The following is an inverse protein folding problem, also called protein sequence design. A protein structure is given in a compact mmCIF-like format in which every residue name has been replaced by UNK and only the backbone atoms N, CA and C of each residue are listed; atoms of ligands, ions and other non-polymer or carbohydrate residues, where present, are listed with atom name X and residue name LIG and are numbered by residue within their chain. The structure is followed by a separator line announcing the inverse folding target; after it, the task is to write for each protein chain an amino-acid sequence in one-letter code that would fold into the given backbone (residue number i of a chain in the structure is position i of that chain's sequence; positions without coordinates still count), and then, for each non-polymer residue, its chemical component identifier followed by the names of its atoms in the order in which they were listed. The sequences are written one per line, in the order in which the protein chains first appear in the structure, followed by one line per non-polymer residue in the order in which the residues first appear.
data_IF_321421789027
#
_entry.id   IF_321421789027
#
_cell.length_a   1.000
_cell.length_b   1.000
_cell.length_c   1.000
_cell.angle_alpha   90.00
_cell.angle_beta   90.00
_cell.angle_gamma   90.00
#
_symmetry.space_group_name_H-M   'P 1'
#
loop_
_entity.id
_entity.type
_entity.pdbx_description
1 polymer ?
#
# COMPACT_ATOMS: atom_id res chain seq x y z
N UNK A 1 -6.48 -14.52 19.07
CA UNK A 1 -5.44 -15.45 17.79
C UNK A 1 -5.51 -14.36 16.79
N UNK A 2 -4.49 -14.17 15.81
CA UNK A 2 -4.53 -13.53 15.09
C UNK A 2 -4.33 -13.97 13.14
N UNK A 3 -4.97 -14.02 12.27
CA UNK A 3 -4.54 -14.36 11.11
C UNK A 3 -3.70 -14.31 10.03
N UNK A 4 -2.53 -14.50 9.99
CA UNK A 4 -1.81 -13.27 8.97
C UNK A 4 -2.27 -14.24 7.56
N UNK A 5 -2.90 -13.08 6.59
CA UNK A 5 -3.05 -13.46 4.89
C UNK A 5 -2.02 -13.23 4.19
N UNK A 6 -1.62 -13.73 3.40
CA UNK A 6 -0.19 -13.79 2.24
C UNK A 6 -1.02 -14.84 0.91
N UNK A 7 -1.07 -13.21 -0.05
CA UNK A 7 -1.27 -13.89 -1.27
C UNK A 7 -0.03 -14.30 -2.04
N UNK A 8 0.38 -15.40 -2.87
CA UNK A 8 1.48 -15.08 -3.47
C UNK A 8 1.29 -16.03 -5.21
N UNK A 9 2.00 -15.84 -5.89
CA UNK A 9 2.00 -16.14 -7.44
C UNK A 9 3.11 -16.62 -7.51
N UNK A 10 3.76 -17.54 -8.04
CA UNK A 10 4.65 -17.80 -9.11
C UNK A 10 6.24 -17.14 -8.23
N UNK A 11 6.09 -17.00 -7.05
CA UNK A 11 7.27 -16.29 -6.31
C UNK A 11 7.67 -17.37 -4.74
N UNK A 12 8.44 -18.19 -4.91
CA UNK A 12 8.90 -19.06 -4.10
C UNK A 12 9.77 -18.09 -3.40
N UNK A 13 10.81 -17.39 -3.49
CA UNK A 13 11.61 -16.70 -3.14
C UNK A 13 11.09 -15.63 -2.21
N UNK A 14 10.69 -14.73 -2.55
CA UNK A 14 9.42 -13.63 -1.85
C UNK A 14 8.78 -14.35 -0.56
N UNK A 15 8.28 -15.52 -1.11
CA UNK A 15 6.87 -16.18 0.05
C UNK A 15 8.20 -17.03 0.85
N UNK A 16 8.90 -17.30 0.92
CA UNK A 16 9.98 -18.19 1.85
C UNK A 16 10.50 -16.68 2.60
N UNK A 17 10.86 -15.42 2.30
CA UNK A 17 11.28 -14.51 3.23
C UNK A 17 10.11 -13.76 4.24
N UNK A 18 9.19 -13.68 3.42
CA UNK A 18 7.79 -13.41 4.32
C UNK A 18 7.35 -14.25 5.48
N UNK A 19 7.38 -15.46 4.74
CA UNK A 19 7.14 -16.70 5.82
C UNK A 19 8.64 -16.66 7.76
N UNK A 20 9.09 -16.20 6.82
CA UNK A 20 10.37 -16.52 7.59
C UNK A 20 10.64 -15.19 8.51
N UNK A 21 9.78 -14.01 8.17
CA UNK A 21 9.64 -12.72 8.89
C UNK A 21 8.45 -13.01 10.18
N UNK A 22 7.63 -14.13 9.83
CA UNK A 22 6.32 -14.75 10.66
C UNK A 22 6.89 -15.62 12.02
N UNK A 23 7.74 -16.00 11.21
CA UNK A 23 8.45 -16.90 12.47
C UNK A 23 9.44 -16.43 13.61
N UNK A 24 10.00 -15.03 13.22
CA UNK A 24 10.51 -14.30 14.37
C UNK A 24 9.77 -13.68 15.10
N UNK A 25 8.12 -13.66 14.77
CA UNK A 25 7.22 -12.55 15.70
C UNK A 25 7.46 -13.15 17.04
N UNK A 26 7.65 -12.31 17.83
CA UNK A 26 7.46 -12.33 19.50
C UNK A 26 5.91 -13.10 19.86
N UNK A 27 4.41 -12.40 19.38
CA UNK A 27 3.35 -12.78 19.45
C UNK A 27 3.96 -14.63 18.92
N UNK A 28 2.82 -15.71 19.57
CA UNK A 28 2.88 -17.00 18.81
C UNK A 28 1.48 -16.95 18.69
N UNK A 29 0.43 -16.49 19.33
CA UNK A 29 -0.67 -16.74 19.29
C UNK A 29 -1.19 -16.61 17.51
N UNK A 30 -1.03 -17.38 16.52
CA UNK A 30 -1.08 -16.69 15.23
C UNK A 30 -1.01 -18.34 14.54
N UNK A 31 -1.59 -17.45 13.31
CA UNK A 31 -2.01 -18.50 12.07
C UNK A 31 -1.75 -17.58 11.13
N UNK A 32 -1.09 -18.51 9.52
CA UNK A 32 -0.98 -18.02 8.26
C UNK A 32 -2.31 -18.79 7.32
N UNK A 33 -2.26 -17.97 6.64
CA UNK A 33 -3.07 -18.61 5.22
C UNK A 33 -2.59 -18.01 3.95
N UNK A 34 -2.12 -18.69 3.51
CA UNK A 34 -1.16 -18.61 2.27
C UNK A 34 -1.62 -18.98 1.05
N UNK A 35 -2.41 -18.15 0.23
CA UNK A 35 -3.07 -18.48 -0.71
C UNK A 35 -2.63 -18.02 -2.06
N UNK A 36 -2.31 -19.30 -3.42
CA UNK A 36 -1.44 -19.93 -3.77
C UNK A 36 -2.55 -19.48 -5.42
N UNK A 37 -2.14 -18.35 -6.09
CA UNK A 37 -2.60 -17.28 -7.20
C UNK A 37 -1.66 -17.63 -8.50
N UNK A 38 -0.48 -18.44 -8.13
CA UNK A 38 -0.06 -18.77 -9.38
C UNK A 38 -0.10 -20.20 -10.37
N UNK A 39 0.98 -19.82 -11.05
CA UNK A 39 0.87 -21.34 -12.26
C UNK A 39 1.54 -22.58 -11.39
N UNK A 40 2.61 -22.26 -10.59
CA UNK A 40 3.07 -23.10 -10.11
C UNK A 40 2.95 -23.15 -8.67
N UNK A 41 2.59 -24.48 -7.83
CA UNK A 41 2.35 -24.17 -6.47
C UNK A 41 3.38 -24.45 -5.81
N UNK A 42 3.13 -23.53 -4.72
CA UNK A 42 4.59 -23.61 -3.74
C UNK A 42 4.39 -24.10 -2.20
N UNK A 43 3.48 -24.97 -2.78
CA UNK A 43 3.97 -26.12 -2.06
C UNK A 43 5.23 -26.66 -0.81
N UNK A 44 5.86 -26.63 -1.75
CA UNK A 44 7.97 -27.24 -1.25
C UNK A 44 7.97 -25.62 -0.54
N UNK A 45 7.93 -24.71 -0.79
CA UNK A 45 8.41 -23.36 0.42
C UNK A 45 7.46 -23.90 1.59
N UNK A 46 6.19 -23.77 1.44
CA UNK A 46 4.90 -23.82 2.59
C UNK A 46 4.98 -25.38 3.42
N UNK A 47 5.68 -26.32 3.06
CA UNK A 47 6.19 -27.28 3.67
C UNK A 47 7.46 -27.30 4.60
N UNK A 48 8.03 -26.61 3.96
CA UNK A 48 9.38 -26.33 4.71
C UNK A 48 9.13 -25.37 6.20
N UNK A 49 8.09 -24.77 6.05
CA UNK A 49 8.15 -23.72 7.40
C UNK A 49 7.07 -24.38 8.48
N UNK A 50 6.11 -25.61 7.94
CA UNK A 50 5.12 -26.40 9.10
C UNK A 50 5.67 -27.03 10.13
N UNK A 51 6.58 -27.04 10.09
CA UNK A 51 6.75 -27.05 12.22
C UNK A 51 7.39 -25.72 12.73
N UNK A 52 7.53 -24.98 12.36
CA UNK A 52 8.16 -23.18 12.80
C UNK A 52 7.07 -23.09 12.88
N UNK A 53 5.76 -23.13 12.08
CA UNK A 53 4.47 -22.29 11.67
C UNK A 53 3.36 -23.02 11.75
N UNK A 54 2.00 -22.35 12.52
CA UNK A 54 0.95 -23.12 11.79
C UNK A 54 0.26 -22.23 10.89
N UNK A 55 0.91 -23.35 9.70
CA UNK A 55 0.75 -22.78 8.00
C UNK A 55 0.09 -23.06 7.22
N UNK A 56 -1.20 -22.59 6.62
CA UNK A 56 -2.03 -23.62 5.51
C UNK A 56 -2.23 -22.89 4.27
N UNK A 57 -2.22 -23.81 3.17
CA UNK A 57 -2.24 -23.21 1.82
C UNK A 57 -3.31 -23.68 1.09
N UNK A 58 -4.01 -22.72 0.50
CA UNK A 58 -5.29 -22.86 0.00
C UNK A 58 -4.99 -22.41 -1.97
N UNK A 59 -5.76 -22.74 -2.60
CA UNK A 59 -5.76 -22.47 -4.07
C UNK A 59 -6.40 -21.50 -4.22
N UNK A 60 -6.20 -20.50 -5.08
CA UNK A 60 -6.43 -18.83 -4.95
C UNK A 60 -7.26 -18.87 -6.40
N UNK A 61 -7.17 -20.07 -7.10
CA UNK A 61 -8.09 -20.12 -8.69
C UNK A 61 -7.16 -19.32 -9.33
N UNK A 62 -6.27 -18.48 -9.56
CA UNK A 62 -5.52 -17.32 -10.58
C UNK A 62 -6.59 -16.09 -10.35
N UNK A 63 -6.89 -15.68 -9.87
CA UNK A 63 -8.49 -14.56 -9.58
C UNK A 63 -7.52 -13.16 -9.25
N UNK A 64 -6.01 -13.09 -9.33
CA UNK A 64 -5.71 -11.90 -8.57
C UNK A 64 -5.56 -11.68 -7.11
N UNK A 65 -4.84 -10.45 -6.87
CA UNK A 65 -4.57 -10.37 -5.10
C UNK A 65 -5.58 -9.94 -4.45
N UNK A 66 -7.00 -9.23 -4.94
CA UNK A 66 -7.81 -9.08 -4.28
C UNK A 66 -8.94 -10.56 -3.70
N UNK A 67 -8.78 -11.28 -5.28
CA UNK A 67 -9.63 -12.22 -4.95
C UNK A 67 -8.75 -13.30 -3.83
N UNK A 68 -7.45 -13.35 -4.42
CA UNK A 68 -6.46 -14.28 -2.82
C UNK A 68 -6.78 -13.62 -1.16
N UNK A 69 -6.78 -12.56 -1.18
CA UNK A 69 -6.98 -11.95 0.02
C UNK A 69 -8.08 -11.95 0.45
N UNK A 70 -9.62 -12.01 -0.11
CA UNK A 70 -10.68 -12.49 0.24
C UNK A 70 -11.03 -13.82 0.32
N UNK A 71 -10.20 -14.84 -0.30
CA UNK A 71 -10.44 -16.25 0.00
C UNK A 71 -9.44 -16.41 1.71
N UNK A 72 -8.42 -16.21 1.46
CA UNK A 72 -7.80 -16.11 2.51
C UNK A 72 -9.06 -15.26 3.75
N UNK A 73 -9.44 -14.47 3.94
CA UNK A 73 -10.26 -13.86 5.08
C UNK A 73 -11.12 -14.67 5.07
N UNK A 74 -12.10 -15.30 4.35
CA UNK A 74 -13.20 -16.71 4.34
C UNK A 74 -12.58 -17.68 5.22
N UNK A 75 -11.14 -17.62 5.08
CA UNK A 75 -10.32 -19.00 5.83
C UNK A 75 -9.98 -18.60 7.59
N UNK A 76 -9.88 -17.31 7.64
CA UNK A 76 -9.61 -17.17 8.48
C UNK A 76 -9.93 -17.03 9.58
N UNK A 77 -9.47 -18.10 10.87
CA UNK A 77 -10.47 -18.06 11.99
C UNK A 77 -10.01 -17.27 13.35
N UNK A 78 -8.75 -16.55 13.26
CA UNK A 78 -8.37 -15.95 14.01
C UNK A 78 -9.67 -14.36 14.58
N UNK A 79 -9.62 -13.83 15.47
CA UNK A 79 -10.31 -12.65 15.99
C UNK A 79 -10.21 -11.54 15.47
N UNK A 80 -8.60 -11.35 14.81
CA UNK A 80 -8.36 -10.45 14.13
C UNK A 80 -7.52 -10.83 12.62
N UNK A 81 -7.57 -10.04 11.70
CA UNK A 81 -6.71 -10.45 10.59
C UNK A 81 -5.21 -9.63 10.02
N UNK A 82 -4.61 -9.89 9.71
CA UNK A 82 -3.65 -9.00 9.51
C UNK A 82 -3.13 -9.67 7.81
N UNK A 83 -2.35 -8.82 7.00
CA UNK A 83 -1.80 -9.05 5.14
C UNK A 83 -1.00 -8.99 5.56
N UNK A 84 0.54 -9.89 4.77
CA UNK A 84 1.43 -9.81 4.18
C UNK A 84 1.67 -10.01 3.03
N UNK A 85 2.03 -9.25 2.19
CA UNK A 85 2.59 -9.27 1.04
C UNK A 85 3.67 -10.37 0.49
N UNK A 86 4.07 -11.17 -0.37
CA UNK A 86 5.03 -12.23 -0.54
C UNK A 86 6.36 -11.43 -0.68
N UNK A 87 6.61 -9.92 -1.06
CA UNK A 87 7.46 -9.58 -1.16
C UNK A 87 7.88 -8.82 -0.14
N UNK A 88 7.42 -8.62 1.17
CA UNK A 88 7.09 -7.56 2.28
C UNK A 88 7.74 -8.51 3.34
N UNK A 89 8.22 -7.84 4.62
CA UNK A 89 8.53 -8.10 5.62
C UNK A 89 8.13 -7.80 7.42
N UNK A 90 7.58 -7.88 7.91
CA UNK A 90 7.41 -8.01 9.23
C UNK A 90 8.38 -7.97 10.18
N UNK A 91 8.67 -6.44 10.94
CA UNK A 91 9.39 -6.89 12.05
C UNK A 91 9.15 -7.86 13.14
N UNK A 92 9.75 -7.98 14.43
CA UNK A 92 9.93 -9.18 15.07
C UNK A 92 8.44 -8.45 16.03
N UNK A 93 8.25 -7.46 16.25
CA UNK A 93 7.00 -6.92 17.46
C UNK A 93 5.94 -6.51 16.26
N UNK A 94 6.17 -6.57 14.99
CA UNK A 94 4.76 -6.48 14.91
C UNK A 94 3.40 -6.54 15.18
N UNK A 95 2.98 -8.15 14.82
CA UNK A 95 1.88 -8.54 15.73
C UNK A 95 1.67 -8.62 16.69
N UNK A 96 2.49 -8.44 17.94
CA UNK A 96 2.70 -8.39 19.43
C UNK A 96 1.81 -6.80 19.60
N UNK A 97 2.32 -5.87 19.10
CA UNK A 97 2.34 -4.69 19.44
C UNK A 97 0.84 -4.23 18.71
N UNK A 98 0.45 -4.92 17.61
CA UNK A 98 -0.82 -4.52 17.22
C UNK A 98 -1.90 -5.23 18.13
N UNK A 99 -1.85 -6.18 18.54
CA UNK A 99 -2.67 -7.33 19.40
C UNK A 99 -2.76 -6.48 20.92
N UNK A 100 -1.59 -6.53 21.03
CA UNK A 100 -1.67 -4.97 22.43
C UNK A 100 -2.35 -4.51 22.53
N UNK A 101 -2.59 -3.16 21.37
CA UNK A 101 -3.62 -1.97 20.95
C UNK A 101 -4.72 -2.42 20.58
N UNK A 102 -5.27 -3.59 20.19
CA UNK A 102 -6.39 -3.85 19.82
C UNK A 102 -7.23 -4.68 20.83
N UNK A 103 -6.51 -5.18 22.09
CA UNK A 103 -7.22 -5.58 23.43
C UNK A 103 -8.07 -4.69 24.35
N UNK A 104 -6.98 -3.16 24.27
CA UNK A 104 -7.83 -1.87 24.61
C UNK A 104 -9.08 -1.53 24.53
N UNK A 105 -9.68 -2.43 23.61
CA UNK A 105 -11.13 -2.00 23.00
C UNK A 105 -10.89 -0.51 22.44
N UNK A 106 -10.33 0.35 22.22
CA UNK A 106 -10.98 1.72 21.85
C UNK A 106 -10.14 1.65 20.27
N UNK A 107 -9.63 0.65 19.57
CA UNK A 107 -9.41 0.91 17.74
C UNK A 107 -10.19 -1.05 17.03
N UNK A 108 -10.77 -0.81 16.38
CA UNK A 108 -11.11 -1.50 15.51
C UNK A 108 -10.37 -2.52 14.07
N UNK A 109 -9.12 -1.21 13.88
CA UNK A 109 -8.17 -1.29 13.04
C UNK A 109 -7.10 -0.41 13.44
N UNK A 110 -5.80 -1.27 13.82
CA UNK A 110 -4.50 -0.73 13.88
C UNK A 110 -3.74 -1.04 13.32
N UNK A 111 -2.48 0.62 12.82
CA UNK A 111 -1.74 0.40 11.63
C UNK A 111 -0.59 0.86 12.09
N UNK A 112 0.39 0.01 11.88
CA UNK A 112 2.75 0.17 12.08
C UNK A 112 2.72 1.14 11.20
N UNK A 113 4.07 2.12 11.46
CA UNK A 113 4.56 2.82 10.56
C UNK A 113 5.37 1.68 9.52
N UNK A 114 4.99 1.99 8.57
CA UNK A 114 6.15 1.45 7.32
C UNK A 114 7.08 2.02 6.62
N UNK A 115 7.96 1.25 6.73
CA UNK A 115 9.99 1.24 5.86
C UNK A 115 9.45 1.45 4.69
N UNK A 116 9.34 2.14 3.24
CA UNK A 116 9.16 1.95 2.23
C UNK A 116 11.50 1.50 1.57
N UNK A 117 11.37 0.89 1.10
CA UNK A 117 12.91 0.25 0.44
C UNK A 117 12.92 -0.07 -0.94
N UNK A 118 13.63 0.52 -1.86
CA UNK A 118 13.40 -0.12 -3.06
C UNK A 118 14.67 -0.99 -2.86
N UNK A 119 15.34 -1.68 -1.73
CA UNK A 119 16.06 -3.00 -1.40
C UNK A 119 15.43 -3.98 -0.71
N UNK A 120 16.11 -5.11 -0.20
CA UNK A 120 15.40 -6.00 0.57
C UNK A 120 16.02 -5.48 1.78
N UNK A 121 15.19 -5.90 2.62
CA UNK A 121 15.58 -5.51 3.85
C UNK A 121 14.93 -6.08 4.83
N UNK A 122 15.53 -7.58 5.79
CA UNK A 122 15.44 -8.48 6.78
C UNK A 122 15.11 -8.11 7.99
N UNK A 123 15.48 -7.30 8.58
CA UNK A 123 15.87 -6.65 10.20
C UNK A 123 15.21 -5.31 10.38
N UNK A 124 15.03 -4.77 11.50
CA UNK A 124 14.92 -3.43 11.30
C UNK A 124 16.11 -2.91 11.78
N UNK A 125 16.05 -2.03 10.73
CA UNK A 125 17.51 -0.75 10.02
C UNK A 125 17.82 -0.21 11.56
N UNK A 126 19.15 0.08 11.65
CA UNK A 126 19.75 0.93 13.02
C UNK A 126 19.29 2.68 12.70
N UNK A 127 19.44 2.45 11.29
CA UNK A 127 19.63 3.84 10.53
C UNK A 127 18.53 3.42 9.37
N UNK A 128 17.56 4.34 9.28
CA UNK A 128 16.77 4.66 7.91
C UNK A 128 17.20 5.20 6.89
N UNK A 129 17.59 6.24 7.48
CA UNK A 129 18.31 7.33 6.20
C UNK A 129 17.28 8.49 6.00
N UNK A 130 17.40 8.73 4.73
CA UNK A 130 16.13 8.91 3.58
C UNK A 130 14.91 8.34 3.18
N UNK A 131 14.99 7.22 3.81
CA UNK A 131 13.89 6.07 3.22
C UNK A 131 12.82 6.86 3.70
N UNK A 132 11.72 7.13 2.52
CA UNK A 132 10.29 7.06 2.95
C UNK A 132 9.81 6.26 4.11
N UNK A 133 8.76 6.90 4.96
CA UNK A 133 7.86 6.32 5.95
C UNK A 133 6.15 5.81 5.46
N UNK A 134 5.18 5.32 5.63
CA UNK A 134 3.60 5.38 5.54
C UNK A 134 3.84 5.27 7.50
N UNK A 135 3.37 6.15 8.07
CA UNK A 135 3.61 6.63 9.38
C UNK A 135 3.13 8.11 9.49
N UNK A 136 1.97 8.75 9.08
CA UNK A 136 1.05 8.98 9.29
C UNK A 136 -0.08 9.23 10.25
N UNK A 137 -0.27 10.27 11.22
CA UNK A 137 -1.50 10.03 12.35
C UNK A 137 -2.62 9.89 11.96
N UNK A 138 -3.79 8.95 12.01
CA UNK A 138 -4.92 8.61 11.72
C UNK A 138 -5.90 9.73 11.24
N UNK A 139 -5.61 10.47 9.83
CA UNK A 139 -7.43 11.30 9.81
C UNK A 139 -8.35 10.90 8.67
N UNK A 140 -9.02 10.26 9.53
CA UNK A 140 -10.30 9.97 8.15
C UNK A 140 -10.85 10.65 7.11
N UNK A 141 -10.85 12.14 7.25
CA UNK A 141 -10.76 13.03 5.88
C UNK A 141 -9.63 12.90 4.97
N UNK A 142 -8.48 12.76 5.47
CA UNK A 142 -7.41 12.33 4.63
C UNK A 142 -7.37 11.29 3.77
N UNK A 143 -8.02 10.23 4.67
CA UNK A 143 -8.38 8.65 3.98
C UNK A 143 -8.96 9.07 2.49
N UNK A 144 -10.31 10.06 2.33
CA UNK A 144 -10.83 10.52 1.41
C UNK A 144 -10.07 10.79 0.38
N UNK A 145 -8.76 11.12 0.86
CA UNK A 145 -7.88 12.06 -0.06
C UNK A 145 -6.82 11.43 -0.68
N UNK A 146 -6.09 10.76 0.74
CA UNK A 146 -4.90 9.75 -0.03
C UNK A 146 -4.72 8.31 0.68
N UNK A 147 -4.38 7.32 -0.11
CA UNK A 147 -4.06 6.22 0.59
C UNK A 147 -2.68 6.19 1.13
N UNK A 148 -2.28 6.41 2.59
CA UNK A 148 -1.09 6.64 3.30
C UNK A 148 -1.25 5.20 4.54
N UNK A 149 -1.71 4.54 4.18
CA UNK A 149 -2.03 2.95 5.13
C UNK A 149 -1.45 1.61 4.45
N UNK A 150 -0.07 1.10 4.84
CA UNK A 150 0.52 0.01 3.89
C UNK A 150 -0.41 -0.81 4.09
N UNK A 151 -1.12 -1.61 3.41
CA UNK A 151 -1.86 -3.38 3.48
C UNK A 151 -0.86 -4.32 4.58
N UNK A 152 0.32 -3.96 4.35
CA UNK A 152 1.61 -4.75 5.20
C UNK A 152 1.54 -4.33 6.51
N UNK A 153 1.02 -3.01 6.65
CA UNK A 153 1.13 -2.89 7.80
C UNK A 153 -0.17 -2.77 9.27
N UNK A 154 -1.14 -3.44 8.66
CA UNK A 154 -2.58 -3.24 9.22
C UNK A 154 -3.08 -4.58 9.66
N UNK A 155 -3.39 -4.33 10.91
CA UNK A 155 -4.32 -5.60 11.86
C UNK A 155 -5.24 -5.11 12.40
N UNK A 156 -6.08 -5.72 11.86
CA UNK A 156 -7.84 -5.07 12.01
C UNK A 156 -8.56 -6.46 12.79
N UNK A 157 -10.08 -6.40 12.95
CA UNK A 157 -10.86 -7.02 13.14
C UNK A 157 -11.44 -7.77 12.49
N UNK A 158 -11.60 -9.11 12.71
CA UNK A 158 -11.86 -10.09 11.98
C UNK A 158 -13.05 -9.43 11.31
N UNK A 159 -13.18 -9.04 9.83
CA UNK A 159 -14.15 -8.66 9.55
C UNK A 159 -15.43 -9.80 8.34
N UNK A 160 -14.68 -11.25 8.25
CA UNK A 160 -15.61 -11.91 7.30
C UNK A 160 -17.00 -12.25 7.60
N UNK A 161 -17.49 -11.90 8.57
CA UNK A 161 -19.01 -11.66 9.09
C UNK A 161 -20.06 -10.34 8.57
N UNK A 162 -19.18 -9.57 7.91
CA UNK A 162 -19.81 -8.39 7.12
C UNK A 162 -19.42 -8.63 5.95
N UNK A 163 -20.25 -7.89 4.90
CA UNK A 163 -20.28 -7.99 4.02
C UNK A 163 -18.90 -7.17 3.40
N UNK A 164 -18.08 -6.86 3.78
CA UNK A 164 -16.79 -5.77 3.32
C UNK A 164 -15.60 -6.79 2.53
N UNK A 165 -15.43 -6.29 1.63
CA UNK A 165 -14.46 -6.85 0.68
C UNK A 165 -13.61 -6.27 -0.38
N UNK A 166 -12.41 -6.84 0.31
CA UNK A 166 -11.74 -6.31 -1.23
C UNK A 166 -12.34 -6.30 -2.69
N UNK A 167 -12.43 -4.75 -3.43
CA UNK A 167 -12.96 -4.84 -4.66
C UNK A 167 -11.90 -5.74 -5.59
N UNK A 168 -12.90 -6.78 -6.34
CA UNK A 168 -11.89 -7.85 -7.47
C UNK A 168 -11.93 -7.31 -8.69
N UNK A 169 -12.30 -5.70 -8.94
CA UNK A 169 -12.23 -4.84 -9.84
C UNK A 169 -11.21 -4.18 -10.24
N UNK A 170 -10.77 -4.24 -8.63
CA UNK A 170 -9.15 -3.22 -8.83
C UNK A 170 -8.22 -3.83 -8.53
N UNK A 171 -7.44 -3.46 -9.47
CA UNK A 171 -5.85 -3.95 -9.55
C UNK A 171 -5.03 -3.50 -8.88
N UNK A 172 -5.42 -2.15 -8.76
CA UNK A 172 -4.29 -1.07 -7.84
C UNK A 172 -5.35 -0.83 -6.92
N UNK A 173 -4.20 0.13 -5.57
CA UNK A 173 -5.09 0.75 -4.46
C UNK A 173 -6.53 0.02 -3.78
N UNK A 174 -6.93 -1.39 -4.15
CA UNK A 174 -8.03 -2.24 -3.82
C UNK A 174 -7.92 -2.17 -1.58
N UNK A 175 -6.87 -1.71 -1.35
CA UNK A 175 -6.32 -1.43 0.31
C UNK A 175 -6.70 -0.16 0.49
N UNK A 176 -6.69 0.57 -0.36
CA UNK A 176 -7.44 2.09 0.12
C UNK A 176 -8.68 2.04 -0.26
N UNK A 177 -9.37 1.58 -0.99
CA UNK A 177 -10.99 0.92 -1.16
C UNK A 177 -11.87 0.57 0.17
N UNK A 178 -10.88 -0.52 0.69
CA UNK A 178 -10.99 -1.74 1.59
C UNK A 178 -11.07 -0.46 3.13
N UNK A 179 -10.11 0.43 3.22
CA UNK A 179 -10.17 1.37 4.33
C UNK A 179 -10.69 2.16 4.32
N UNK A 180 -11.64 2.73 3.11
CA UNK A 180 -12.76 3.82 3.33
C UNK A 180 -14.03 2.97 3.22
N UNK A 181 -14.11 2.05 2.88
CA UNK A 181 -15.37 0.89 3.06
C UNK A 181 -15.50 0.06 5.08
N UNK A 182 -14.15 -0.07 5.60
CA UNK A 182 -14.34 -0.16 6.93
C UNK A 182 -14.90 1.16 7.64
N UNK A 183 -13.91 1.98 7.16
CA UNK A 183 -14.06 3.55 8.23
C UNK A 183 -15.75 4.20 7.72
N UNK A 184 -15.66 4.73 7.07
CA UNK A 184 -17.06 5.61 6.32
C UNK A 184 -17.72 4.95 6.04
N UNK A 185 -18.11 3.08 5.88
CA UNK A 185 -19.29 2.16 5.72
C UNK A 185 -19.19 1.48 6.85
N UNK A 186 -18.49 1.41 7.61
CA UNK A 186 -18.60 0.60 8.81
C UNK A 186 -18.49 1.10 10.03
N UNK A 187 -18.02 2.55 10.10
CA UNK A 187 -17.48 2.88 11.10
C UNK A 187 -16.08 2.38 12.35
N UNK A 188 -15.81 1.80 11.43
CA UNK A 188 -13.95 1.34 12.29
C UNK A 188 -13.57 2.65 12.48
N UNK A 189 -12.79 2.18 13.61
CA UNK A 189 -12.02 3.04 14.65
C UNK A 189 -10.16 2.84 14.23
N UNK A 190 -9.50 3.70 13.91
CA UNK A 190 -8.18 3.02 12.72
C UNK A 190 -7.20 4.11 13.86
N UNK A 191 -6.57 3.41 14.50
CA UNK A 191 -5.62 4.24 14.97
C UNK A 191 -3.89 3.76 14.86
N UNK A 192 -2.73 4.63 14.23
CA UNK A 192 -1.65 4.38 14.23
C UNK A 192 -0.47 4.00 15.30
N UNK A 193 -0.07 2.82 15.27
CA UNK A 193 0.99 2.38 16.41
C UNK A 193 1.96 3.39 16.16
N UNK A 194 2.81 3.42 17.16
CA UNK A 194 4.36 3.94 17.55
C UNK A 194 5.62 2.96 16.62
N UNK A 195 5.92 3.59 15.78
CA UNK A 195 7.16 3.22 15.53
C UNK A 195 7.51 2.32 14.17
N UNK A 196 8.20 1.74 13.82
CA UNK A 196 8.09 0.50 12.35
C UNK A 196 8.13 -0.45 12.65
N UNK A 197 6.98 -0.90 11.88
CA UNK A 197 6.64 -2.85 12.08
C UNK A 197 6.54 -3.41 11.11
N UNK A 198 6.92 -2.63 9.89
CA UNK A 198 6.89 -3.54 8.60
C UNK A 198 7.79 -2.70 7.41
N UNK A 199 8.47 -3.72 6.75
CA UNK A 199 9.11 -2.67 5.56
C UNK A 199 8.22 -3.15 4.14
N UNK A 200 8.20 -2.05 3.55
CA UNK A 200 7.09 -2.06 2.46
C UNK A 200 8.59 -1.98 0.87
N UNK A 201 8.65 -3.36 0.60
CA UNK A 201 9.57 -3.53 -0.38
C UNK A 201 9.25 -3.13 -1.99
N UNK A 202 9.73 -1.84 -2.45
CA UNK A 202 9.27 -1.37 -4.10
C UNK A 202 11.15 -1.70 -4.55
N UNK A 203 11.31 -3.05 -4.45
CA UNK A 203 12.44 -3.28 -5.26
C UNK A 203 12.27 -3.14 -6.81
N UNK A 204 13.16 -2.48 -7.73
CA UNK A 204 13.21 -2.59 -9.08
C UNK A 204 13.38 -3.51 -9.66
N UNK A 205 12.81 -3.93 -10.55
CA UNK A 205 12.65 -4.85 -11.80
C UNK A 205 12.01 -6.63 -11.02
N UNK A 206 11.30 -6.30 -10.24
CA UNK A 206 10.48 -7.47 -9.48
C UNK A 206 9.18 -7.16 -9.70
N UNK A 207 8.39 -8.52 -10.47
CA UNK A 207 7.31 -8.57 -10.73
C UNK A 207 6.34 -8.20 -9.83
N UNK A 208 5.15 -7.29 -10.14
CA UNK A 208 4.12 -6.74 -8.63
C UNK A 208 4.59 -5.44 -8.49
N UNK A 209 5.72 -4.75 -8.93
CA UNK A 209 6.66 -3.73 -8.62
C UNK A 209 5.66 -1.92 -8.71
N UNK A 210 5.25 -1.50 -7.76
CA UNK A 210 5.08 -0.28 -8.23
C UNK A 210 5.32 0.59 -9.18
N UNK A 211 7.03 0.29 -9.62
CA UNK A 211 7.29 1.41 -10.92
C UNK A 211 6.87 0.54 -11.96
N UNK A 212 6.15 -0.25 -12.52
CA UNK A 212 5.83 -1.03 -13.60
C UNK A 212 4.31 -0.31 -13.55
N UNK A 213 3.35 0.36 -12.65
CA UNK A 213 2.34 0.93 -12.55
C UNK A 213 2.61 2.47 -13.25
N UNK A 214 3.71 2.58 -13.44
CA UNK A 214 3.89 4.17 -13.98
C UNK A 214 4.46 4.18 -15.40
N UNK A 215 4.45 2.88 -15.88
CA UNK A 215 4.90 2.95 -17.25
C UNK A 215 3.54 3.24 -18.59
N UNK A 216 2.39 3.24 -18.34
CA UNK A 216 0.93 3.40 -18.77
C UNK A 216 0.75 5.09 -18.50
N UNK A 217 0.20 5.74 -19.15
CA UNK A 217 -0.71 6.61 -19.01
C UNK A 217 -2.04 6.50 -19.66
N UNK A 218 -3.20 7.21 -19.12
CA UNK A 218 -3.03 7.26 -17.59
C UNK A 218 -2.37 6.11 -16.62
N UNK A 219 -1.84 6.07 -15.71
CA UNK A 219 -1.61 5.20 -14.50
C UNK A 219 -2.60 4.49 -13.55
N UNK A 220 -2.52 3.56 -13.36
CA UNK A 220 -3.55 2.91 -12.82
C UNK A 220 -3.79 3.61 -11.39
N UNK A 221 -2.97 3.95 -10.90
CA UNK A 221 -3.17 4.94 -9.93
C UNK A 221 -4.26 6.26 -10.04
N UNK A 222 -3.82 6.69 -11.19
CA UNK A 222 -4.93 7.52 -11.40
C UNK A 222 -6.36 7.59 -11.83
N UNK A 223 -6.35 6.31 -12.68
CA UNK A 223 -7.49 5.63 -12.63
C UNK A 223 -8.20 5.13 -11.38
N UNK A 224 -7.98 4.21 -10.36
CA UNK A 224 -7.93 4.24 -9.41
C UNK A 224 -8.40 5.40 -8.40
N UNK A 225 -7.66 6.08 -8.60
CA UNK A 225 -8.50 7.51 -7.57
C UNK A 225 -9.16 8.32 -7.53
N UNK A 226 -9.21 8.21 -9.23
CA UNK A 226 -10.56 9.06 -10.20
C UNK A 226 -11.90 7.87 -9.40
N UNK A 227 -11.61 6.84 -9.70
CA UNK A 227 -12.65 5.88 -9.48
C UNK A 227 -13.49 5.94 -7.47
N UNK A 228 -12.20 6.16 -7.02
CA UNK A 228 -12.46 6.27 -5.71
C UNK A 228 -12.97 7.36 -4.95
N UNK A 229 -12.66 8.77 -5.60
CA UNK A 229 -13.21 10.07 -5.36
C UNK A 229 -14.88 9.46 -5.72
N UNK A 230 -14.81 9.09 -7.20
CA UNK A 230 -16.62 9.13 -7.51
C UNK A 230 -17.46 7.85 -6.45
N UNK A 231 -16.54 6.51 -6.50
CA UNK A 231 -17.46 5.49 -5.18
C UNK A 231 -17.40 6.28 -3.65
N UNK A 232 -16.91 7.41 -3.18
CA UNK A 232 -16.84 8.08 -2.15
C UNK A 232 -16.77 9.40 -2.12
N UNK A 233 -17.88 10.11 -2.56
CA UNK A 233 -18.06 11.29 -2.67
C UNK A 233 -17.74 12.00 -1.53
N UNK A 234 -17.78 13.21 -1.02
CA UNK A 234 -17.29 13.90 -0.17
C UNK A 234 -17.38 15.69 -0.34
N UNK A 235 -18.45 16.27 0.21
CA UNK A 235 -18.71 17.28 0.60
C UNK A 235 -18.11 18.37 1.31
N UNK A 236 -16.92 18.00 2.00
CA UNK A 236 -15.80 18.55 3.19
C UNK A 236 -15.22 19.56 1.92
N UNK A 237 -15.09 20.94 2.50
CA UNK A 237 -14.45 21.84 1.55
C UNK A 237 -12.66 21.34 1.60
N UNK A 238 -12.08 21.23 2.89
CA UNK A 238 -10.71 20.54 2.63
C UNK A 238 -10.65 19.95 2.19
N UNK A 239 -11.57 18.33 1.97
CA UNK A 239 -11.27 17.34 1.25
C UNK A 239 -11.12 17.49 0.08
N UNK A 240 -12.49 18.14 -0.55
CA UNK A 240 -12.30 18.68 -1.91
C UNK A 240 -10.96 19.41 -2.43
N UNK A 241 -10.88 20.40 -1.84
CA UNK A 241 -9.16 21.25 -2.06
C UNK A 241 -7.83 20.11 -2.56
N UNK A 242 -8.12 19.45 -1.62
CA UNK A 242 -6.88 18.18 -1.93
C UNK A 242 -7.36 16.93 -3.13
N UNK A 243 -8.19 16.37 -2.78
CA UNK A 243 -9.09 15.77 -4.35
C UNK A 243 -8.55 16.78 -5.99
N UNK A 244 -8.81 17.69 -5.68
CA UNK A 244 -8.67 18.89 -6.66
C UNK A 244 -7.24 18.75 -7.38
N UNK A 245 -5.98 19.37 -5.75
CA UNK A 245 -5.04 19.29 -6.17
C UNK A 245 -4.66 17.94 -6.82
N UNK A 246 -4.80 16.63 -6.08
CA UNK A 246 -4.55 15.44 -7.11
C UNK A 246 -5.27 14.95 -8.11
N UNK A 247 -5.74 15.36 -8.39
CA UNK A 247 -5.97 15.88 -10.13
C UNK A 247 -5.20 16.10 -10.31
N UNK A 248 -5.03 17.55 -10.58
CA UNK A 248 -3.61 17.99 -10.92
C UNK A 248 -2.38 17.27 -11.19
N UNK A 249 -2.16 16.89 -9.60
CA UNK A 249 -1.33 15.89 -9.75
C UNK A 249 -1.05 15.03 -10.93
N UNK A 250 -2.18 14.13 -10.86
CA UNK A 250 -2.59 13.01 -11.96
C UNK A 250 -1.96 13.22 -13.66
N UNK A 251 -2.67 14.64 -13.84
CA UNK A 251 -2.65 15.11 -14.80
C UNK A 251 -1.19 15.39 -15.80
N UNK A 252 -0.58 15.75 -14.54
CA UNK A 252 0.58 16.31 -14.52
C UNK A 252 1.77 15.25 -14.80
N UNK A 253 1.52 14.19 -13.41
CA UNK A 253 2.31 12.99 -14.11
C UNK A 253 1.95 12.12 -14.67
N UNK A 254 0.49 12.17 -15.64
CA UNK A 254 0.04 11.29 -16.57
C UNK A 254 0.90 12.04 -17.57
N UNK A 255 0.69 13.23 -18.04
CA UNK A 255 1.15 14.34 -19.05
C UNK A 255 3.01 13.58 -19.27
N UNK A 256 3.85 13.73 -18.23
CA UNK A 256 5.15 13.48 -18.24
C UNK A 256 5.43 12.29 -18.34
N UNK A 257 4.61 11.03 -18.26
CA UNK A 257 4.85 9.54 -18.95
C UNK A 257 4.72 9.55 -20.27
N UNK A 258 3.23 10.56 -21.16
CA UNK A 258 3.08 10.22 -22.61
C UNK A 258 4.53 11.07 -23.20
N UNK A 259 5.07 12.02 -22.59
CA UNK A 259 6.91 12.81 -23.12
C UNK A 259 7.43 11.92 -23.04
N UNK A 260 7.31 10.69 -21.99
CA UNK A 260 8.61 9.53 -21.67
C UNK A 260 9.39 10.37 -21.12
N UNK A 261 9.42 11.42 -20.01
CA UNK A 261 9.97 11.51 -19.20
C UNK A 261 10.04 10.91 -17.96
N UNK A 262 11.45 10.88 -17.14
CA UNK A 262 11.29 9.90 -15.89
C UNK A 262 10.38 10.19 -14.98
N UNK A 263 9.77 9.47 -14.31
CA UNK A 263 9.26 9.69 -13.26
C UNK A 263 9.92 10.09 -11.82
N UNK A 264 9.48 10.78 -10.91
CA UNK A 264 10.36 11.06 -9.74
C UNK A 264 10.22 9.58 -8.85
N UNK A 265 11.87 9.46 -8.33
CA UNK A 265 11.11 8.56 -7.20
C UNK A 265 10.39 8.39 -6.31
N UNK A 266 9.62 7.80 -5.69
CA UNK A 266 8.29 7.81 -4.37
C UNK A 266 8.08 9.41 -4.69
N UNK A 267 7.28 9.68 -5.69
CA UNK A 267 6.50 10.49 -5.87
C UNK A 267 5.24 10.92 -5.24
N UNK A 268 4.83 9.95 -4.71
CA UNK A 268 3.29 9.76 -4.05
C UNK A 268 3.28 9.93 -2.84
N UNK A 269 5.19 9.13 -2.16
CA UNK A 269 5.22 9.44 -0.79
C UNK A 269 5.70 10.80 -0.60
N UNK A 270 6.53 11.21 -1.51
CA UNK A 270 6.70 13.00 -1.14
C UNK A 270 5.34 13.99 -1.51
N UNK A 271 4.53 13.27 -2.38
CA UNK A 271 3.41 14.34 -2.47
C UNK A 271 2.47 13.94 -0.84
N UNK A 272 2.15 12.46 -0.59
CA UNK A 272 1.90 12.73 1.13
C UNK A 272 2.86 13.00 2.19
N UNK A 273 4.25 13.09 2.45
CA UNK A 273 4.79 14.04 3.51
C UNK A 273 4.74 15.50 2.93
N UNK A 274 4.47 16.24 2.34
CA UNK A 274 4.33 18.09 2.16
C UNK A 274 3.09 17.63 2.04
N UNK A 275 1.57 17.48 2.05
CA UNK A 275 0.59 17.30 2.49
C UNK A 275 -0.28 17.05 3.63
N UNK A 276 -0.04 15.79 3.87
CA UNK A 276 -0.56 15.30 5.49
C UNK A 276 -0.43 16.74 6.58
N UNK A 277 0.84 17.32 6.80
CA UNK A 277 0.65 18.51 7.44
C UNK A 277 0.32 19.14 7.55
N UNK A 278 -0.21 20.08 6.27
CA UNK A 278 -0.83 21.15 5.83
C UNK A 278 -2.19 21.02 6.38
N UNK A 279 -2.85 19.65 5.78
CA UNK A 279 -3.81 18.95 6.00
C UNK A 279 -4.55 18.82 7.42
N UNK A 280 -3.63 18.09 7.91
CA UNK A 280 -4.33 18.34 9.85
C UNK A 280 -4.15 19.44 10.26
N UNK A 281 -3.57 21.02 9.68
CA UNK A 281 -3.73 21.85 10.26
C UNK A 281 -5.05 22.71 9.27
N UNK A 282 -5.77 21.49 8.66
CA UNK A 282 -7.00 22.68 7.80
C UNK A 282 -6.91 23.61 6.76
N UNK A 283 -5.20 23.90 6.40
CA UNK A 283 -4.87 24.54 5.57
C UNK A 283 -5.57 23.91 3.95
N UNK A 284 -5.86 24.68 2.89
CA UNK A 284 -6.48 23.99 1.81
C UNK A 284 -5.11 23.72 1.06
N UNK A 285 -5.20 23.32 0.15
CA UNK A 285 -3.99 22.04 -0.65
C UNK A 285 -3.36 23.23 -1.28
N UNK A 286 -1.94 23.42 -0.98
CA UNK A 286 -1.17 24.63 -1.95
C UNK A 286 -0.44 24.16 -3.31
N UNK A 287 -1.70 24.58 -4.44
CA UNK A 287 -0.96 24.29 -5.87
C UNK A 287 0.28 24.77 -5.78
N UNK A 288 0.80 25.23 -5.32
CA UNK A 288 2.82 25.68 -5.81
C UNK A 288 3.31 24.58 -5.72
N UNK A 289 2.93 23.71 -4.45
CA UNK A 289 3.36 22.20 -4.09
C UNK A 289 3.57 21.35 -5.56
N UNK A 290 2.67 21.17 -6.56
CA UNK A 290 3.20 20.79 -7.73
C UNK A 290 4.35 21.26 -8.52
N UNK A 291 4.55 22.46 -8.46
CA UNK A 291 6.09 23.14 -9.02
C UNK A 291 7.43 22.37 -8.58
N UNK A 292 7.28 21.83 -7.35
CA UNK A 292 8.13 21.29 -6.53
C UNK A 292 8.51 20.29 -6.52
N UNK A 293 7.15 19.29 -6.67
CA UNK A 293 7.10 17.81 -6.58
C UNK A 293 7.08 17.34 -7.88
N UNK A 294 6.53 17.54 -9.05
CA UNK A 294 6.39 17.57 -10.38
C UNK A 294 6.58 18.73 -11.23
N UNK A 295 7.70 19.34 -11.29
CA UNK A 295 7.87 20.35 -12.25
C UNK A 295 7.25 20.07 -13.38
N UNK A 296 6.92 21.51 -14.08
CA UNK A 296 6.21 21.30 -15.12
C UNK A 296 7.04 21.59 -16.41
N UNK A 297 6.78 20.08 -17.33
CA UNK A 297 7.65 19.38 -18.48
C UNK A 297 7.88 20.60 -19.54
N UNK A 298 8.95 21.64 -19.17
CA UNK A 298 9.21 22.53 -20.87
C UNK A 298 9.29 21.60 -22.21
N UNK A 299 8.54 21.40 -23.00
CA UNK A 299 8.99 21.27 -24.12
C UNK A 299 10.46 22.00 -24.82
N UNK A 300 11.16 21.67 -24.40
CA UNK A 300 13.01 21.79 -25.19
C UNK A 300 12.81 21.25 -26.64
N UNK A 301 12.12 20.39 -27.15
CA UNK A 301 11.80 20.17 -28.58
C UNK A 301 11.65 21.45 -29.58
N UNK A 302 11.20 22.41 -29.25
CA UNK A 302 10.94 23.59 -30.04
C UNK A 302 12.59 24.13 -30.41
N UNK A 303 12.94 24.43 -29.65
CA UNK A 303 14.34 25.16 -30.00
C UNK A 303 15.26 24.53 -30.70
N UNK A 304 15.49 23.24 -30.95
CA UNK A 304 16.47 22.90 -31.70
C UNK A 304 16.17 22.17 -33.53
N UNK A 305 15.10 23.39 -33.96
CA UNK A 305 14.91 23.35 -35.41
C UNK A 305 14.93 25.02 -36.13
N UNK A 306 15.41 25.89 -34.99
CA UNK A 306 15.83 27.35 -35.60
C UNK A 306 17.00 27.53 -35.78
N UNK A 307 17.93 26.37 -35.90
CA UNK A 307 19.26 27.08 -36.51
C UNK A 307 20.07 26.17 -37.57
N UNK A 308 19.38 25.86 -38.33
CA UNK A 308 20.15 25.86 -39.40
C UNK A 308 19.63 26.12 -40.78
N UNK A 309 19.87 27.66 -41.06
CA UNK A 309 19.50 28.19 -42.85
C UNK A 309 20.11 29.25 -42.85
N UNK A 310 21.57 29.74 -43.38
CA UNK A 310 22.22 30.81 -44.42
C UNK A 310 23.77 31.14 -44.08
N UNK A 311 24.02 30.60 -44.25
CA UNK A 311 25.49 31.22 -45.06
C UNK A 311 25.78 30.69 -46.52
N UNK A 312 25.45 31.83 -47.38
CA UNK A 312 26.07 31.37 -48.56
C UNK A 312 27.52 32.44 -48.61
#
# INVERSE_FOLDING_TARGET
MISVIIPTADRPGPLHRALRSLSRQTLRDFEVVVIDDGLHCPRPVVDSWRHDLNVTLIDGGRQGVSHARNTGLAAARGDWVAFLDDDDVYFPHHLATAHRALQDGHADLVYGGALVSPRWIEAVPRDVGTLPRKDYPFDGRFLQVANYIHTGAVVTRNFTATPVRFDETLTHCEDWDLWLALHLGSGYRFTLLDGLTCVYHQVPHTTGAVSEAYLASPTPFTLTRAYLFAKWPSTDPLVTSYRDWFRHFDTRLDTRIEHGHPVPAHVYEHAIRNLHGPFTYASPADPSLLDSLLPAVTDTRSARRGTSHASS
#
